data_IF_756630630559
#
_entry.id   IF_756630630559
#
_cell.length_a   1.000
_cell.length_b   1.000
_cell.length_c   1.000
_cell.angle_alpha   90.00
_cell.angle_beta   90.00
_cell.angle_gamma   90.00
#
_symmetry.space_group_name_H-M   'P 1'
#
loop_
_entity.id
_entity.type
_entity.pdbx_description
1 polymer ?
#
# COMPACT_ATOMS: atom_id res chain seq x y z
N UNK A 1 19.61 -33.85 -1.44
CA UNK A 1 18.03 -33.94 -1.44
C UNK A 1 17.19 -32.73 -1.75
N UNK A 2 16.25 -33.32 -2.14
CA UNK A 2 14.95 -32.17 -2.77
C UNK A 2 14.70 -31.18 -1.65
N UNK A 3 14.77 -30.06 -1.93
CA UNK A 3 13.97 -28.96 -0.31
C UNK A 3 12.89 -29.15 -1.09
N UNK A 4 11.71 -29.36 -0.24
CA UNK A 4 10.52 -28.95 -0.04
C UNK A 4 10.04 -28.88 0.81
N UNK A 5 8.62 -28.23 0.91
CA UNK A 5 7.87 -27.68 2.04
C UNK A 5 7.38 -28.96 2.78
N UNK A 6 7.80 -28.92 4.02
CA UNK A 6 7.80 -29.42 5.26
C UNK A 6 6.47 -29.28 6.07
N UNK A 7 6.29 -28.58 6.53
CA UNK A 7 4.99 -28.09 7.36
C UNK A 7 5.01 -26.71 7.04
N UNK A 8 3.16 -26.36 7.30
CA UNK A 8 2.40 -24.88 7.24
C UNK A 8 1.86 -24.87 8.57
N UNK A 9 1.76 -23.52 9.10
CA UNK A 9 1.16 -23.84 10.22
C UNK A 9 0.80 -22.54 10.53
N UNK A 10 -0.89 -22.35 10.25
CA UNK A 10 -1.44 -20.77 10.94
C UNK A 10 -1.62 -20.46 12.26
N UNK A 11 -1.38 -19.15 12.42
CA UNK A 11 -1.69 -18.56 13.76
C UNK A 11 -2.36 -17.26 13.68
N UNK A 12 -3.24 -16.80 14.88
CA UNK A 12 -3.97 -15.52 15.02
C UNK A 12 -2.73 -14.50 15.86
N UNK A 13 -2.75 -13.18 14.95
CA UNK A 13 -1.67 -12.06 15.89
C UNK A 13 -2.25 -11.21 16.03
N UNK A 14 -2.14 -10.31 16.01
CA UNK A 14 -2.99 -8.93 16.32
C UNK A 14 -2.08 -7.79 15.24
N UNK A 15 -3.25 -6.83 14.92
CA UNK A 15 -2.64 -6.19 14.03
C UNK A 15 -2.47 -4.56 14.75
N UNK A 16 -1.99 -3.60 13.82
CA UNK A 16 -1.43 -2.19 14.89
C UNK A 16 -3.11 -1.26 15.02
N UNK A 17 -4.29 -1.91 15.03
CA UNK A 17 -5.81 -1.35 15.14
C UNK A 17 -5.96 -2.34 16.23
N UNK A 18 -5.65 -3.54 16.82
CA UNK A 18 -6.01 -4.37 17.58
C UNK A 18 -6.92 -5.31 17.64
N UNK A 19 -7.10 -5.32 16.27
CA UNK A 19 -7.51 -6.47 15.77
C UNK A 19 -7.17 -7.78 15.07
N UNK A 20 -7.43 -9.28 15.53
CA UNK A 20 -6.53 -9.89 14.89
C UNK A 20 -6.72 -10.40 13.13
N UNK A 21 -5.34 -10.30 13.16
CA UNK A 21 -4.51 -10.89 11.89
C UNK A 21 -4.21 -12.36 11.68
N UNK A 22 -4.07 -12.61 10.51
CA UNK A 22 -3.27 -14.09 10.13
C UNK A 22 -2.09 -14.14 10.06
N UNK A 23 -1.21 -14.54 10.53
CA UNK A 23 0.21 -15.20 10.25
C UNK A 23 0.52 -16.45 9.95
N UNK A 24 1.35 -17.12 8.77
CA UNK A 24 1.65 -18.66 8.52
C UNK A 24 3.42 -18.50 8.77
N UNK A 25 3.27 -19.59 9.47
CA UNK A 25 4.77 -20.09 9.21
C UNK A 25 5.02 -21.58 8.37
N UNK A 26 5.48 -21.13 7.34
CA UNK A 26 6.65 -22.11 6.44
C UNK A 26 7.63 -22.44 6.75
N UNK A 27 7.40 -24.23 7.43
CA UNK A 27 9.01 -25.35 7.26
C UNK A 27 9.39 -25.78 6.36
N UNK A 28 10.78 -25.83 5.81
CA UNK A 28 11.51 -26.43 5.15
C UNK A 28 11.94 -27.88 5.41
N UNK A 29 12.27 -28.67 4.45
CA UNK A 29 13.37 -30.46 4.78
C UNK A 29 14.28 -30.15 4.94
N UNK A 30 15.33 -28.44 4.73
CA UNK A 30 16.46 -28.25 5.20
C UNK A 30 16.63 -28.33 6.91
N UNK A 31 15.67 -27.33 6.90
CA UNK A 31 15.37 -26.93 8.63
C UNK A 31 14.98 -25.79 8.14
N UNK A 32 15.47 -24.95 7.94
CA UNK A 32 14.49 -23.55 7.06
C UNK A 32 13.25 -23.06 7.57
N UNK A 33 12.88 -22.63 8.17
CA UNK A 33 11.48 -21.73 7.99
C UNK A 33 11.64 -20.36 7.72
N UNK A 34 10.63 -19.79 8.00
CA UNK A 34 10.11 -18.44 7.62
C UNK A 34 8.34 -18.19 8.27
N UNK A 35 8.41 -16.93 8.43
CA UNK A 35 6.95 -16.62 8.73
C UNK A 35 6.52 -15.06 8.09
N UNK A 36 5.05 -15.31 7.95
CA UNK A 36 4.33 -13.90 6.95
C UNK A 36 3.17 -13.53 7.50
N UNK A 37 3.19 -12.15 7.60
CA UNK A 37 1.98 -12.08 8.58
C UNK A 37 1.42 -10.85 7.39
N UNK A 38 -0.12 -11.16 7.47
CA UNK A 38 -0.79 -10.34 6.42
C UNK A 38 -1.51 -9.01 7.02
N UNK A 39 -1.75 -7.98 6.22
CA UNK A 39 -1.95 -6.61 6.85
C UNK A 39 -3.90 -6.73 6.27
N UNK A 40 -4.28 -5.80 7.27
CA UNK A 40 -5.70 -5.82 7.28
C UNK A 40 -6.39 -4.53 6.95
N UNK A 41 -7.30 -4.27 5.94
CA UNK A 41 -7.87 -2.63 5.18
C UNK A 41 -8.46 -2.59 6.73
N UNK A 42 -8.75 -1.19 6.12
CA UNK A 42 -9.97 -0.13 7.50
C UNK A 42 -11.18 -0.16 6.23
N UNK A 43 -11.16 -0.08 5.05
CA UNK A 43 -11.88 0.25 4.10
C UNK A 43 -11.61 -1.08 2.83
N UNK A 44 -12.63 -1.58 2.36
CA UNK A 44 -12.48 -2.62 1.26
C UNK A 44 -12.68 -1.73 0.11
N UNK A 45 -12.29 -1.97 -0.77
CA UNK A 45 -12.75 -1.51 -2.22
C UNK A 45 -13.91 -2.83 -2.92
N UNK A 46 -15.09 -2.57 -3.38
CA UNK A 46 -16.20 -3.86 -3.74
C UNK A 46 -15.65 -5.28 -4.84
N UNK A 47 -14.17 -4.53 -5.27
CA UNK A 47 -13.35 -5.79 -5.84
C UNK A 47 -12.48 -6.27 -5.62
N UNK A 48 -12.45 -6.19 -4.12
CA UNK A 48 -10.81 -6.93 -3.41
C UNK A 48 -11.32 -8.30 -3.21
N UNK A 49 -10.70 -9.28 -2.72
CA UNK A 49 -10.14 -10.49 -2.79
C UNK A 49 -10.66 -10.78 -1.36
N UNK A 50 -11.33 -11.48 -0.77
CA UNK A 50 -12.05 -11.59 0.91
C UNK A 50 -11.18 -12.36 2.00
N UNK A 51 -11.14 -11.41 2.81
CA UNK A 51 -10.41 -11.54 4.01
C UNK A 51 -11.76 -12.31 4.80
N UNK A 52 -11.43 -13.58 5.38
CA UNK A 52 -12.22 -14.49 5.79
C UNK A 52 -12.15 -13.72 7.24
N UNK A 53 -12.91 -13.79 7.76
CA UNK A 53 -13.10 -12.88 9.28
C UNK A 53 -14.16 -14.44 9.94
N UNK A 54 -14.28 -14.71 11.32
CA UNK A 54 -15.11 -15.74 11.68
C UNK A 54 -16.54 -15.43 11.88
N UNK A 55 -16.96 -14.05 12.10
CA UNK A 55 -17.87 -13.43 12.33
C UNK A 55 -18.26 -13.50 14.17
N UNK A 56 -19.53 -13.65 14.39
CA UNK A 56 -19.76 -13.57 15.66
C UNK A 56 -19.17 -13.11 16.88
N UNK A 57 -19.28 -13.29 18.04
CA UNK A 57 -18.99 -11.89 18.98
C UNK A 57 -17.76 -11.94 19.38
N UNK A 58 -17.05 -12.98 19.10
CA UNK A 58 -14.90 -13.07 19.33
C UNK A 58 -15.01 -12.30 18.52
N UNK A 59 -13.78 -10.70 19.01
CA UNK A 59 -13.28 -9.65 18.87
C UNK A 59 -14.13 -9.19 17.31
N UNK A 60 -15.46 -8.93 17.80
CA UNK A 60 -16.86 -7.56 17.66
C UNK A 60 -16.49 -8.74 15.91
N UNK A 61 -16.74 -10.16 16.07
CA UNK A 61 -16.87 -10.51 14.63
C UNK A 61 -15.30 -10.75 13.76
N UNK A 62 -14.54 -10.08 14.13
CA UNK A 62 -13.51 -9.82 13.27
C UNK A 62 -12.23 -11.22 13.58
N UNK A 63 -12.84 -12.30 13.92
CA UNK A 63 -11.85 -13.48 14.68
C UNK A 63 -11.45 -13.87 12.83
N UNK A 64 -10.07 -14.48 12.92
CA UNK A 64 -9.68 -15.50 11.68
C UNK A 64 -9.35 -16.75 12.54
N UNK A 65 -9.92 -17.28 13.31
CA UNK A 65 -9.45 -18.73 13.58
C UNK A 65 -9.81 -19.68 12.79
N UNK A 66 -11.08 -19.24 11.45
CA UNK A 66 -11.33 -20.06 10.20
C UNK A 66 -10.14 -20.03 8.97
N UNK A 67 -9.53 -18.66 8.90
CA UNK A 67 -8.16 -18.81 8.11
C UNK A 67 -7.70 -19.80 8.68
N UNK A 68 -6.85 -19.36 9.95
CA UNK A 68 -5.82 -20.40 10.48
C UNK A 68 -6.62 -21.69 10.70
N UNK A 69 -7.17 -22.22 10.78
CA UNK A 69 -8.04 -23.50 10.53
C UNK A 69 -7.47 -24.30 9.18
N UNK A 70 -8.24 -23.20 8.08
CA UNK A 70 -7.73 -23.42 6.75
C UNK A 70 -6.54 -23.51 6.26
N UNK A 71 -5.23 -22.79 6.89
CA UNK A 71 -4.65 -22.72 6.55
C UNK A 71 -3.45 -24.27 6.58
N UNK A 72 -3.84 -24.59 8.15
CA UNK A 72 -3.59 -25.95 9.46
C UNK A 72 -4.32 -27.37 8.37
N UNK A 73 -5.28 -27.53 8.06
CA UNK A 73 -6.30 -28.57 7.41
C UNK A 73 -6.61 -28.77 6.08
N UNK A 74 -6.49 -27.92 5.67
CA UNK A 74 -6.45 -27.67 4.20
C UNK A 74 -5.45 -27.14 2.87
N UNK A 75 -4.91 -26.32 3.38
CA UNK A 75 -3.69 -25.78 2.84
C UNK A 75 -2.87 -26.44 2.85
N UNK A 76 -1.96 -26.74 4.63
CA UNK A 76 -0.54 -27.55 4.37
C UNK A 76 -0.43 -28.75 3.97
N UNK A 77 -1.79 -29.90 4.37
CA UNK A 77 -1.87 -31.15 3.31
C UNK A 77 -1.19 -30.91 2.16
N UNK A 78 -1.79 -30.30 1.30
CA UNK A 78 -1.71 -30.40 -0.11
C UNK A 78 -0.74 -29.94 -0.37
N UNK A 79 0.15 -28.60 -0.11
CA UNK A 79 1.52 -28.25 -0.38
C UNK A 79 2.64 -28.47 0.35
N UNK A 80 2.47 -29.36 1.24
CA UNK A 80 3.81 -30.17 1.82
C UNK A 80 4.23 -30.97 0.87
N UNK A 81 5.42 -31.30 0.39
CA UNK A 81 5.96 -32.24 -0.61
C UNK A 81 6.32 -30.93 -1.89
N UNK A 82 5.63 -29.94 -2.02
CA UNK A 82 6.01 -29.04 -3.33
C UNK A 82 7.22 -28.36 -3.08
N UNK A 83 7.82 -27.95 -4.08
CA UNK A 83 9.18 -27.29 -3.92
C UNK A 83 8.98 -25.91 -3.42
N UNK A 84 9.46 -25.53 -2.92
CA UNK A 84 9.52 -23.80 -2.50
C UNK A 84 9.87 -22.72 -3.31
N UNK A 85 10.82 -23.03 -4.10
CA UNK A 85 11.75 -22.48 -5.04
C UNK A 85 10.34 -22.19 -6.52
N UNK A 86 9.32 -22.98 -6.41
CA UNK A 86 8.29 -22.70 -7.44
C UNK A 86 7.23 -22.16 -7.39
N UNK A 87 7.12 -20.61 -6.98
CA UNK A 87 6.22 -19.77 -6.45
C UNK A 87 5.01 -20.32 -7.03
N UNK A 88 5.00 -20.01 -8.37
CA UNK A 88 3.92 -20.10 -9.12
C UNK A 88 2.76 -21.40 -9.12
N UNK A 89 3.74 -22.24 -8.76
CA UNK A 89 2.83 -23.68 -8.94
C UNK A 89 2.65 -24.00 -7.30
N UNK A 90 3.18 -22.76 -6.42
CA UNK A 90 2.43 -23.09 -4.50
C UNK A 90 0.95 -22.28 -4.76
N UNK A 91 1.32 -20.95 -5.56
CA UNK A 91 0.36 -19.54 -5.63
C UNK A 91 -0.94 -20.42 -6.30
N UNK A 92 -0.51 -21.20 -7.55
CA UNK A 92 -1.91 -21.69 -8.50
C UNK A 92 -2.41 -22.93 -7.48
N UNK A 93 -1.75 -23.63 -6.87
CA UNK A 93 -2.35 -24.90 -6.10
C UNK A 93 -3.26 -24.38 -5.05
N UNK A 94 -2.55 -22.90 -4.39
CA UNK A 94 -3.72 -22.27 -3.62
C UNK A 94 -4.81 -21.64 -3.93
N UNK A 95 -4.68 -21.14 -5.62
CA UNK A 95 -5.56 -20.92 -6.10
C UNK A 95 -6.94 -21.69 -6.28
N UNK A 96 -6.40 -22.98 -6.69
CA UNK A 96 -6.95 -23.80 -7.14
C UNK A 96 -7.77 -24.62 -5.70
N UNK A 97 -7.41 -25.02 -4.63
CA UNK A 97 -7.76 -24.93 -3.44
C UNK A 97 -9.32 -24.11 -3.15
N UNK A 98 -9.29 -23.00 -3.07
CA UNK A 98 -9.96 -22.28 -2.65
C UNK A 98 -11.27 -21.83 -4.13
N UNK A 99 -10.69 -22.38 -5.54
CA UNK A 99 -12.16 -22.24 -6.24
C UNK A 99 -12.66 -21.28 -6.51
N UNK A 100 -12.50 -20.00 -5.79
CA UNK A 100 -13.13 -18.92 -6.33
C UNK A 100 -12.65 -18.12 -6.48
N UNK A 101 -13.20 -17.13 -7.28
CA UNK A 101 -12.47 -16.23 -8.49
C UNK A 101 -11.72 -14.72 -6.88
N UNK A 102 -12.58 -14.82 -5.56
CA UNK A 102 -12.40 -13.41 -4.83
C UNK A 102 -11.67 -14.37 -3.61
N UNK A 103 -11.18 -15.67 -3.65
CA UNK A 103 -11.02 -16.38 -2.65
C UNK A 103 -11.79 -16.26 -1.16
N UNK A 104 -13.00 -16.57 -1.31
CA UNK A 104 -14.05 -16.46 -0.27
C UNK A 104 -13.95 -17.86 0.43
N UNK A 105 -13.66 -18.86 0.12
CA UNK A 105 -13.95 -20.28 0.84
C UNK A 105 -12.68 -20.43 1.23
N UNK A 106 -11.59 -19.92 1.09
CA UNK A 106 -10.29 -20.23 2.31
C UNK A 106 -10.11 -18.96 3.05
N UNK A 107 -10.05 -18.16 2.30
CA UNK A 107 -9.87 -16.19 2.46
C UNK A 107 -8.34 -15.86 2.30
N UNK A 108 -8.09 -14.79 1.15
CA UNK A 108 -7.24 -14.04 0.42
C UNK A 108 -5.95 -13.84 1.89
N UNK A 109 -6.59 -13.87 3.04
CA UNK A 109 -5.60 -13.43 4.16
C UNK A 109 -4.73 -14.99 4.53
N UNK A 110 -5.50 -16.23 4.32
CA UNK A 110 -4.76 -17.23 4.58
C UNK A 110 -3.69 -17.33 3.47
N UNK A 111 -4.70 -17.37 2.21
CA UNK A 111 -3.67 -17.82 1.10
C UNK A 111 -2.54 -17.01 1.04
N UNK A 112 -2.51 -15.72 1.31
CA UNK A 112 -0.93 -14.34 1.14
C UNK A 112 -0.32 -14.98 2.15
N UNK A 113 -1.02 -15.05 3.50
CA UNK A 113 -0.31 -15.68 4.59
C UNK A 113 0.80 -16.39 4.06
N UNK A 114 0.51 -17.93 3.52
CA UNK A 114 1.43 -18.89 2.63
C UNK A 114 2.05 -18.33 1.93
N UNK A 115 1.49 -18.03 0.99
CA UNK A 115 2.44 -17.62 -0.52
C UNK A 115 3.41 -16.69 -0.11
N UNK A 116 3.48 -15.71 0.93
CA UNK A 116 4.49 -14.85 1.55
C UNK A 116 5.60 -15.50 2.44
N UNK A 117 4.99 -16.99 3.09
CA UNK A 117 5.68 -17.27 3.92
C UNK A 117 6.50 -18.41 3.41
N UNK A 118 6.03 -18.71 1.81
CA UNK A 118 7.29 -20.02 1.22
C UNK A 118 7.93 -18.93 0.32
N UNK A 119 7.84 -17.74 -0.11
CA UNK A 119 8.69 -16.96 -0.60
C UNK A 119 9.24 -16.69 0.17
N UNK A 120 9.66 -16.68 1.45
CA UNK A 120 11.09 -15.95 2.47
C UNK A 120 11.35 -17.13 3.07
N UNK A 121 11.12 -18.70 3.25
CA UNK A 121 11.56 -19.63 3.36
C UNK A 121 12.30 -20.15 2.16
N UNK A 122 12.05 -19.90 1.05
CA UNK A 122 13.02 -20.21 -0.03
C UNK A 122 14.11 -19.24 -0.04
N UNK A 123 13.75 -18.07 0.15
CA UNK A 123 14.73 -16.73 0.28
C UNK A 123 15.77 -17.19 1.23
N UNK A 124 15.42 -17.30 2.24
CA UNK A 124 16.28 -17.92 3.48
C UNK A 124 16.96 -19.60 3.31
N UNK A 125 16.58 -20.57 2.55
CA UNK A 125 17.29 -21.75 2.33
C UNK A 125 18.02 -21.43 0.97
N UNK A 126 17.95 -20.25 0.37
CA UNK A 126 19.07 -19.78 -0.53
C UNK A 126 19.85 -18.49 -0.12
N UNK A 127 20.08 -18.34 1.45
CA UNK A 127 20.94 -17.09 1.83
C UNK A 127 20.76 -16.04 1.24
N UNK A 128 19.99 -15.63 0.56
CA UNK A 128 19.24 -14.31 -0.19
C UNK A 128 18.55 -13.70 0.66
N UNK A 129 19.03 -12.49 0.56
CA UNK A 129 17.59 -11.43 0.90
C UNK A 129 16.56 -11.54 0.19
N UNK A 130 14.95 -11.36 0.73
CA UNK A 130 14.34 -11.43 0.15
C UNK A 130 14.07 -10.34 -1.11
N UNK A 131 14.27 -9.07 -1.38
CA UNK A 131 13.92 -8.40 -2.26
C UNK A 131 15.24 -8.98 -3.47
N UNK A 132 16.00 -9.44 -3.15
CA UNK A 132 17.15 -9.97 -4.53
C UNK A 132 16.73 -11.88 -5.00
N UNK A 133 16.16 -12.48 -3.45
CA UNK A 133 15.21 -13.70 -4.09
C UNK A 133 14.56 -13.07 -5.40
N UNK A 134 13.18 -12.47 -5.39
CA UNK A 134 11.99 -11.93 -5.67
C UNK A 134 12.79 -11.52 -6.75
N UNK A 135 13.21 -10.09 -6.90
CA UNK A 135 13.47 -9.50 -8.23
C UNK A 135 15.04 -9.95 -8.85
N UNK A 136 15.87 -10.45 -8.15
CA UNK A 136 16.86 -11.11 -9.06
C UNK A 136 18.01 -10.07 -8.75
N UNK A 137 18.68 -9.98 -9.86
CA UNK A 137 20.68 -8.99 -10.13
C UNK A 137 19.82 -7.72 -10.54
N UNK A 138 18.81 -7.21 -10.78
CA UNK A 138 18.58 -6.30 -11.32
C UNK A 138 17.55 -5.30 -10.10
N UNK A 139 17.49 -5.78 -8.82
CA UNK A 139 16.84 -5.15 -7.64
C UNK A 139 17.81 -3.85 -7.60
N UNK A 140 17.71 -3.03 -7.99
CA UNK A 140 18.52 -2.07 -7.11
C UNK A 140 17.87 -0.47 -6.81
N UNK A 141 16.98 -0.26 -7.09
CA UNK A 141 16.00 0.67 -7.10
C UNK A 141 15.65 1.05 -5.84
N UNK A 142 15.64 1.86 -5.04
CA UNK A 142 15.46 2.33 -3.45
C UNK A 142 13.80 3.24 -4.02
N UNK A 143 13.44 3.15 -3.30
CA UNK A 143 11.63 3.93 -3.56
C UNK A 143 11.69 4.81 -3.23
N UNK A 144 11.11 6.27 -3.66
CA UNK A 144 10.63 7.60 -2.94
C UNK A 144 9.86 7.05 -2.07
N UNK A 145 9.44 7.44 -0.21
CA UNK A 145 8.59 6.91 0.42
C UNK A 145 7.18 8.31 -0.03
N UNK A 146 6.49 8.04 0.03
CA UNK A 146 5.02 8.27 -0.17
C UNK A 146 4.35 8.49 1.10
N UNK A 147 4.75 10.18 2.51
CA UNK A 147 4.73 9.55 3.57
C UNK A 147 3.94 10.47 3.82
N UNK A 148 2.46 9.56 4.44
CA UNK A 148 0.92 10.86 5.15
C UNK A 148 1.48 10.89 6.32
N UNK A 149 1.66 12.36 6.13
CA UNK A 149 1.65 13.33 7.61
C UNK A 149 0.58 13.92 7.99
N UNK A 150 -0.52 14.52 7.24
CA UNK A 150 -1.63 14.83 7.59
C UNK A 150 -3.02 14.09 6.83
N UNK A 151 -3.63 13.55 7.98
CA UNK A 151 -5.19 12.76 7.57
C UNK A 151 -5.74 13.45 7.76
N UNK A 152 -7.31 13.52 6.80
CA UNK A 152 -8.36 14.06 6.92
C UNK A 152 -9.62 12.74 6.44
N UNK A 153 -10.73 13.06 5.79
CA UNK A 153 -11.58 12.25 4.96
C UNK A 153 -12.19 11.52 5.99
N UNK A 154 -12.11 9.91 5.85
CA UNK A 154 -12.31 8.34 6.82
C UNK A 154 -11.33 8.26 8.33
N UNK A 155 -10.19 9.40 8.12
CA UNK A 155 -8.85 8.50 8.57
C UNK A 155 -9.14 9.50 10.00
N UNK A 156 -9.44 10.47 9.74
CA UNK A 156 -9.82 11.60 10.63
C UNK A 156 -11.86 12.11 10.92
N UNK A 157 -11.23 12.62 12.43
CA UNK A 157 -12.93 13.11 12.58
C UNK A 157 -12.58 15.03 12.74
N UNK A 158 -12.44 15.21 11.36
CA UNK A 158 -11.89 16.69 11.15
C UNK A 158 -12.90 17.00 10.22
N UNK A 159 -11.86 18.67 9.51
CA UNK A 159 -13.75 19.08 8.31
C UNK A 159 -12.98 19.09 6.84
N UNK A 160 -11.99 18.40 7.07
CA UNK A 160 -11.13 17.87 5.56
C UNK A 160 -11.74 17.05 4.98
N UNK A 161 -12.38 16.75 3.41
CA UNK A 161 -12.67 15.44 2.93
C UNK A 161 -11.75 15.05 2.18
N UNK A 162 -10.55 15.36 1.59
CA UNK A 162 -9.28 14.45 1.28
C UNK A 162 -8.83 13.72 2.48
N UNK A 163 -8.32 12.33 2.22
CA UNK A 163 -8.20 11.58 3.07
C UNK A 163 -6.82 11.84 3.41
N UNK A 164 -5.44 12.10 3.13
CA UNK A 164 -4.51 11.61 3.16
C UNK A 164 -3.84 12.58 2.35
N UNK A 165 -2.74 13.60 2.85
CA UNK A 165 -1.55 14.40 2.13
C UNK A 165 -0.64 14.01 2.99
N UNK A 166 0.36 13.88 1.84
CA UNK A 166 1.96 13.00 1.37
C UNK A 166 2.76 13.58 1.38
N UNK A 167 4.23 13.78 1.73
CA UNK A 167 4.99 13.92 1.41
C UNK A 167 5.95 13.45 0.32
N UNK A 168 6.46 13.93 -0.48
CA UNK A 168 7.90 12.65 -1.73
C UNK A 168 9.38 13.38 -1.65
N UNK A 169 10.39 13.00 -0.92
CA UNK A 169 11.24 13.73 -1.12
C UNK A 169 11.91 13.19 -2.32
N UNK A 170 11.81 13.77 -3.51
CA UNK A 170 11.90 13.64 -5.23
C UNK A 170 13.60 14.12 -5.37
N UNK A 171 13.72 14.84 -4.86
CA UNK A 171 15.05 15.54 -4.92
C UNK A 171 16.33 15.04 -3.91
N UNK A 172 16.05 13.84 -3.40
CA UNK A 172 17.33 13.58 -2.15
C UNK A 172 17.92 12.57 -3.20
N UNK A 173 18.90 12.06 -2.84
CA UNK A 173 20.43 11.60 -3.56
C UNK A 173 20.37 10.28 -2.94
N UNK A 174 19.65 9.78 -1.92
CA UNK A 174 19.59 8.61 -1.32
C UNK A 174 18.12 8.40 -0.28
N UNK A 175 17.77 6.91 -0.23
CA UNK A 175 16.98 6.56 0.70
C UNK A 175 17.10 7.16 1.90
N UNK A 176 18.20 7.47 2.42
CA UNK A 176 18.61 7.72 4.09
C UNK A 176 18.01 9.34 3.77
N UNK A 177 18.95 9.65 2.80
CA UNK A 177 18.71 11.73 3.08
C UNK A 177 16.81 11.59 3.23
N UNK A 178 16.31 11.28 1.79
CA UNK A 178 14.81 11.44 1.47
C UNK A 178 13.93 10.85 2.98
N UNK A 179 14.45 10.12 3.67
CA UNK A 179 13.68 9.61 5.50
C UNK A 179 14.42 10.80 6.07
N UNK A 180 15.40 11.13 6.31
CA UNK A 180 16.13 12.53 7.47
C UNK A 180 15.14 13.46 6.86
N UNK A 181 15.27 13.53 5.71
CA UNK A 181 13.93 15.01 5.25
C UNK A 181 12.99 14.75 5.65
N UNK A 182 12.23 13.51 5.14
CA UNK A 182 10.69 13.36 5.79
C UNK A 182 10.54 13.03 7.20
N UNK A 183 11.63 13.26 8.02
CA UNK A 183 11.11 13.14 9.49
C UNK A 183 11.05 14.70 9.87
N UNK A 184 12.21 15.53 9.49
CA UNK A 184 12.73 16.72 9.81
C UNK A 184 11.36 17.27 9.08
N UNK A 185 10.50 17.42 8.30
CA UNK A 185 9.47 18.16 7.69
C UNK A 185 8.13 17.52 8.79
N UNK A 186 7.94 16.44 8.85
CA UNK A 186 7.06 15.75 10.28
C UNK A 186 7.00 16.42 11.60
N UNK A 187 8.37 16.63 12.18
CA UNK A 187 8.44 17.28 13.22
C UNK A 187 8.46 18.62 13.09
N UNK A 188 9.05 19.10 11.90
CA UNK A 188 8.28 21.05 11.54
C UNK A 188 7.57 21.27 11.75
N UNK A 189 6.36 19.82 10.82
CA UNK A 189 4.62 20.05 10.71
C UNK A 189 4.25 20.16 12.64
N UNK A 190 4.67 19.26 13.06
CA UNK A 190 4.15 19.55 14.36
C UNK A 190 4.47 20.35 15.15
N UNK A 191 5.99 21.21 15.11
CA UNK A 191 5.66 22.34 15.75
C UNK A 191 4.64 23.28 15.46
N UNK A 192 4.73 23.61 13.96
CA UNK A 192 3.63 24.52 13.11
C UNK A 192 2.32 24.31 14.08
N UNK A 193 1.54 22.93 14.15
CA UNK A 193 0.61 22.80 14.37
C UNK A 193 -0.03 23.03 16.08
N UNK A 194 1.34 22.75 16.80
CA UNK A 194 1.18 23.61 18.21
C UNK A 194 1.42 24.61 18.43
N UNK A 195 2.03 25.50 17.97
CA UNK A 195 2.21 26.63 18.01
C UNK A 195 0.37 27.51 18.00
N UNK A 196 -0.18 27.08 16.57
CA UNK A 196 -1.34 26.94 16.24
C UNK A 196 -2.38 26.61 17.77
N UNK A 197 -1.93 25.86 18.67
CA UNK A 197 -2.97 25.37 18.90
C UNK A 197 -3.96 24.34 18.88
N UNK A 198 -2.94 23.60 17.70
CA UNK A 198 -4.26 22.34 17.19
C UNK A 198 -3.61 21.47 17.79
N UNK A 199 -4.53 20.35 17.50
CA UNK A 199 -4.08 18.66 18.12
C UNK A 199 -2.78 17.89 17.51
N UNK A 200 -1.88 17.34 17.96
CA UNK A 200 -0.66 16.80 17.39
C UNK A 200 -0.52 15.45 17.55
N UNK A 201 -2.03 14.60 17.73
CA UNK A 201 -2.64 13.27 17.83
C UNK A 201 -2.53 13.12 16.29
N UNK A 202 -2.05 11.56 16.47
CA UNK A 202 -1.53 10.96 15.37
C UNK A 202 -3.26 9.49 14.98
N UNK A 203 -3.37 9.10 13.49
CA UNK A 203 -4.25 8.53 13.02
C UNK A 203 -3.54 7.27 13.01
N UNK A 204 -4.07 6.27 12.50
CA UNK A 204 -3.70 4.55 12.45
C UNK A 204 -3.12 4.66 11.49
N UNK A 205 -1.93 5.72 10.75
CA UNK A 205 -1.20 5.70 9.85
C UNK A 205 0.18 6.79 10.30
N UNK A 206 -0.45 7.14 11.18
CA UNK A 206 0.71 8.53 11.86
C UNK A 206 0.96 9.80 11.22
N UNK A 207 0.27 10.14 10.61
CA UNK A 207 -0.06 11.10 10.42
C UNK A 207 -0.88 12.08 10.98
N UNK A 208 -0.58 13.51 11.22
CA UNK A 208 -1.56 13.90 12.18
C UNK A 208 -2.95 14.69 12.03
N UNK A 209 -3.64 14.67 12.62
CA UNK A 209 -5.21 14.88 12.66
C UNK A 209 -5.44 15.77 12.92
N UNK A 210 -5.30 17.18 12.52
CA UNK A 210 -5.50 18.44 13.46
C UNK A 210 -7.03 18.88 12.84
N UNK A 211 -8.36 19.79 13.66
CA UNK A 211 -9.25 20.23 13.26
C UNK A 211 -8.91 21.52 12.31
N UNK A 212 -8.96 21.33 10.77
CA UNK A 212 -8.77 22.49 9.97
C UNK A 212 -9.92 22.46 9.01
N UNK A 213 -10.10 23.67 8.40
CA UNK A 213 -11.24 24.13 7.40
C UNK A 213 -10.94 23.76 5.94
N UNK A 214 -10.09 23.66 5.71
CA UNK A 214 -9.93 23.21 3.91
C UNK A 214 -8.94 22.48 3.72
N UNK A 215 -9.11 21.40 2.38
CA UNK A 215 -7.77 21.17 1.94
C UNK A 215 -6.57 21.76 1.48
N UNK A 216 -7.07 22.90 1.14
CA UNK A 216 -5.62 23.63 0.74
C UNK A 216 -5.07 24.26 2.12
N UNK A 217 -5.53 24.44 2.78
CA UNK A 217 -5.39 24.95 4.32
C UNK A 217 -4.13 23.37 4.73
N UNK A 218 -4.42 22.07 4.49
CA UNK A 218 -3.93 21.71 4.72
C UNK A 218 -2.31 21.35 3.89
N UNK A 219 -2.63 21.53 2.72
CA UNK A 219 -1.53 21.68 1.76
C UNK A 219 -0.49 23.32 2.02
N UNK A 220 -1.30 23.96 2.42
CA UNK A 220 -0.39 25.37 3.06
C UNK A 220 0.42 25.03 4.32
N UNK A 221 -0.25 24.08 5.08
CA UNK A 221 0.32 23.64 6.46
C UNK A 221 1.82 22.85 6.10
N UNK A 222 1.79 22.10 5.07
CA UNK A 222 2.90 21.60 4.40
C UNK A 222 3.63 22.02 4.35
N UNK A 223 3.05 22.68 3.23
CA UNK A 223 4.61 23.83 2.34
C UNK A 223 5.12 24.56 2.99
N UNK A 224 4.37 24.99 4.50
CA UNK A 224 4.80 25.70 5.38
C UNK A 224 5.96 24.98 6.32
N UNK A 225 5.49 23.88 6.39
CA UNK A 225 6.67 22.62 7.21
C UNK A 225 7.87 22.35 6.62
N UNK A 226 7.67 22.14 5.17
CA UNK A 226 8.67 21.53 4.09
C UNK A 226 9.84 23.05 4.51
N UNK A 227 9.43 24.53 3.97
CA UNK A 227 10.55 25.30 4.04
C UNK A 227 10.79 25.74 5.80
N UNK A 228 10.29 25.60 6.32
CA UNK A 228 10.73 25.67 7.99
C UNK A 228 11.59 24.72 8.48
N UNK A 229 11.35 23.24 8.10
CA UNK A 229 12.72 22.51 8.00
C UNK A 229 14.03 22.23 6.64
N UNK A 230 14.00 23.91 5.93
CA UNK A 230 14.88 24.03 5.86
C UNK A 230 14.88 23.33 4.18
N UNK A 231 13.67 23.26 3.55
CA UNK A 231 13.90 22.17 2.30
C UNK A 231 13.14 23.17 1.34
N UNK A 232 12.70 22.72 -0.02
CA UNK A 232 11.63 23.20 -0.99
C UNK A 232 10.98 22.35 -1.21
N UNK A 233 9.94 22.90 -2.39
CA UNK A 233 9.03 22.04 -3.28
C UNK A 233 9.31 21.93 -4.26
N UNK A 234 10.13 22.20 -4.85
CA UNK A 234 11.20 22.12 -5.89
C UNK A 234 11.48 20.24 -6.25
N UNK A 235 12.21 20.29 -4.78
CA UNK A 235 12.88 18.62 -4.21
C UNK A 235 11.57 18.03 -3.23
N UNK A 236 10.98 18.42 -2.34
CA UNK A 236 9.69 17.75 -1.94
C UNK A 236 8.57 17.93 -2.81
N UNK A 237 7.84 16.89 -3.43
CA UNK A 237 6.35 17.23 -3.83
C UNK A 237 5.45 16.65 -2.65
N UNK A 238 3.99 16.95 -3.07
CA UNK A 238 2.92 16.73 -2.41
C UNK A 238 2.29 15.78 -3.26
N UNK A 239 1.59 14.38 -2.62
CA UNK A 239 1.30 13.75 -3.02
C UNK A 239 -0.39 13.65 -1.98
N UNK A 240 -1.20 13.33 -2.73
CA UNK A 240 -2.79 12.86 -1.65
C UNK A 240 -3.46 12.30 -2.15
N UNK A 241 -4.47 11.70 -1.38
CA UNK A 241 -5.58 10.57 -1.29
C UNK A 241 -6.74 10.95 -1.06
N UNK A 242 -7.53 11.23 -2.25
CA UNK A 242 -8.99 11.21 -2.04
C UNK A 242 -10.41 10.54 -1.59
N UNK A 243 -9.64 9.42 -1.71
CA UNK A 243 -10.59 8.07 -1.73
C UNK A 243 -12.49 8.38 -2.20
N UNK A 244 -12.17 8.80 -3.54
CA UNK A 244 -13.38 9.55 -3.90
C UNK A 244 -14.69 8.70 -4.10
N UNK A 245 -14.17 7.16 -3.71
CA UNK A 245 -15.43 6.16 -4.37
C UNK A 245 -16.09 6.34 -2.58
N UNK A 246 -15.76 6.91 -1.51
CA UNK A 246 -16.40 7.17 -0.27
C UNK A 246 -17.73 8.43 -0.64
N UNK A 247 -17.22 9.27 -1.52
CA UNK A 247 -18.02 10.27 -2.20
C UNK A 247 -19.00 10.20 -3.17
N UNK A 248 -19.07 8.43 -3.56
CA UNK A 248 -19.61 8.56 -4.95
C UNK A 248 -21.21 7.95 -4.57
N UNK A 249 -22.20 8.74 -5.09
CA UNK A 249 -23.31 8.38 -4.83
C UNK A 249 -24.74 8.67 -5.78
N UNK A 250 -25.44 8.02 -6.72
CA UNK A 250 -26.32 8.18 -7.53
C UNK A 250 -25.82 9.26 -8.57
N UNK A 251 -24.43 8.98 -8.86
CA UNK A 251 -23.57 9.36 -9.93
C UNK A 251 -22.86 11.09 -9.73
N UNK A 252 -23.11 10.88 -8.48
CA UNK A 252 -22.43 12.55 -8.16
C UNK A 252 -21.62 12.19 -6.77
N UNK A 253 -20.30 13.16 -6.69
CA UNK A 253 -19.59 13.39 -5.31
C UNK A 253 -20.53 13.99 -4.83
N UNK A 254 -20.66 13.30 -3.02
CA UNK A 254 -21.27 13.94 -2.04
C UNK A 254 -19.94 14.17 -1.23
N UNK A 255 -19.48 15.82 -1.01
CA UNK A 255 -18.47 15.51 0.21
C UNK A 255 -18.69 15.73 1.57
N UNK A 256 -18.76 14.88 2.15
CA UNK A 256 -19.54 14.81 3.32
C UNK A 256 -19.10 15.97 4.67
N UNK A 257 -17.69 16.74 4.28
CA UNK A 257 -17.36 17.58 5.10
C UNK A 257 -17.71 18.88 5.13
N UNK A 258 -17.61 19.32 3.76
CA UNK A 258 -17.78 20.45 2.76
C UNK A 258 -19.62 20.83 2.42
N UNK A 259 -20.02 19.78 2.95
CA UNK A 259 -21.72 19.52 2.86
C UNK A 259 -21.68 20.40 1.07
N UNK A 260 -21.41 19.54 0.41
CA UNK A 260 -21.31 19.66 -1.34
C UNK A 260 -21.46 18.59 -2.04
N UNK A 261 -22.23 18.83 -3.23
CA UNK A 261 -22.55 17.99 -4.21
C UNK A 261 -22.05 18.07 -5.59
N UNK A 262 -20.98 17.44 -5.91
CA UNK A 262 -20.05 17.72 -7.54
C UNK A 262 -20.72 16.91 -8.17
N UNK A 263 -20.66 17.58 -9.64
CA UNK A 263 -20.75 16.52 -10.66
C UNK A 263 -19.43 15.77 -11.05
N UNK A 264 -18.79 14.85 -11.97
CA UNK A 264 -17.63 14.48 -12.26
C UNK A 264 -16.79 15.66 -12.78
N UNK A 265 -17.68 16.30 -13.72
CA UNK A 265 -16.86 17.84 -14.06
C UNK A 265 -16.30 18.60 -13.22
N UNK A 266 -17.24 18.72 -12.18
CA UNK A 266 -16.70 19.97 -10.95
C UNK A 266 -15.84 19.37 -10.40
N UNK A 267 -15.75 18.23 -9.89
CA UNK A 267 -14.67 17.24 -9.03
C UNK A 267 -13.10 17.55 -10.37
N UNK A 268 -13.33 16.88 -11.34
CA UNK A 268 -12.25 17.40 -12.08
C UNK A 268 -11.72 18.86 -12.10
N UNK A 269 -11.94 19.99 -12.43
CA UNK A 269 -12.54 21.04 -12.62
C UNK A 269 -11.43 21.46 -11.07
N UNK A 270 -11.82 20.68 -9.59
CA UNK A 270 -11.26 21.07 -8.45
C UNK A 270 -10.17 20.60 -8.58
N UNK A 271 -9.82 19.26 -8.91
CA UNK A 271 -8.37 18.88 -9.01
C UNK A 271 -6.79 19.21 -9.85
N UNK A 272 -7.86 19.83 -11.17
CA UNK A 272 -6.90 20.86 -11.99
C UNK A 272 -6.56 21.92 -11.60
N UNK A 273 -7.22 22.31 -10.77
CA UNK A 273 -7.24 23.84 -9.82
C UNK A 273 -5.90 23.62 -8.95
N UNK A 274 -6.17 22.70 -8.12
CA UNK A 274 -5.40 22.28 -6.90
C UNK A 274 -3.84 22.00 -7.57
N UNK A 275 -3.76 21.12 -8.89
CA UNK A 275 -2.57 21.05 -9.70
C UNK A 275 -1.97 22.43 -10.13
N UNK A 276 -2.48 22.97 -10.83
CA UNK A 276 -2.18 24.59 -10.52
C UNK A 276 -1.69 25.38 -9.61
N UNK A 277 -2.77 25.27 -8.66
CA UNK A 277 -1.89 26.55 -7.51
C UNK A 277 -0.61 25.72 -6.74
N UNK A 278 -0.98 24.40 -6.43
CA UNK A 278 0.31 23.57 -5.44
C UNK A 278 1.06 22.52 -6.11
N UNK A 279 2.14 22.09 -5.39
CA UNK A 279 3.25 21.23 -5.84
C UNK A 279 2.69 19.75 -6.22
N UNK A 280 1.89 19.42 -6.22
CA UNK A 280 0.87 18.10 -6.39
C UNK A 280 1.75 17.42 -7.18
N UNK A 281 2.81 16.30 -7.17
CA UNK A 281 2.78 15.33 -8.27
C UNK A 281 1.92 14.25 -8.35
N UNK A 282 0.87 13.64 -6.75
CA UNK A 282 0.33 12.38 -7.11
C UNK A 282 -1.12 12.32 -7.00
N UNK A 283 -1.90 12.10 -7.38
CA UNK A 283 -3.26 12.05 -6.76
C UNK A 283 -3.74 10.43 -6.76
N UNK A 284 -4.40 9.96 -5.61
CA UNK A 284 -4.69 8.43 -5.53
C UNK A 284 -6.69 8.58 -5.23
N UNK A 285 -6.85 7.76 -6.24
CA UNK A 285 -8.34 8.08 -6.40
C UNK A 285 -9.25 9.31 -6.28
N UNK A 286 -8.59 9.92 -7.68
CA UNK A 286 -9.58 11.05 -7.70
C UNK A 286 -11.02 11.38 -8.01
N UNK A 287 -11.13 9.92 -8.37
CA UNK A 287 -12.69 9.46 -8.77
C UNK A 287 -12.98 8.25 -8.29
N UNK A 288 -14.35 8.07 -8.09
CA UNK A 288 -15.24 6.71 -7.90
C UNK A 288 -14.47 5.54 -8.96
N UNK A 289 -14.57 4.22 -8.12
CA UNK A 289 -13.99 3.24 -8.77
C UNK A 289 -15.28 2.65 -10.11
N UNK A 290 -16.30 3.19 -10.10
CA UNK A 290 -17.28 3.15 -11.14
C UNK A 290 -17.13 3.98 -12.29
N UNK A 291 -16.83 5.44 -12.17
CA UNK A 291 -16.48 6.29 -12.51
C UNK A 291 -15.44 6.18 -14.25
N UNK A 292 -15.31 5.61 -14.79
CA UNK A 292 -14.66 5.63 -15.47
C UNK A 292 -14.40 6.12 -17.09
N UNK A 293 -15.66 6.64 -17.35
CA UNK A 293 -15.49 8.09 -17.82
C UNK A 293 -14.75 9.53 -17.60
N UNK A 294 -14.73 9.64 -16.24
CA UNK A 294 -14.78 10.49 -15.87
C UNK A 294 -12.86 10.11 -15.58
N UNK A 295 -12.57 8.60 -14.85
CA UNK A 295 -11.04 8.35 -15.33
C UNK A 295 -10.37 8.92 -16.43
N UNK A 296 -10.93 8.48 -17.24
CA UNK A 296 -10.31 8.58 -18.68
C UNK A 296 -10.12 10.18 -19.07
N UNK A 297 -11.33 11.01 -18.58
CA UNK A 297 -11.63 12.63 -18.56
C UNK A 297 -10.22 13.31 -17.95
N UNK A 298 -10.37 13.06 -16.47
CA UNK A 298 -9.18 13.47 -15.88
C UNK A 298 -7.66 13.51 -16.18
N UNK A 299 -7.43 12.09 -16.98
CA UNK A 299 -6.26 11.45 -17.19
C UNK A 299 -5.73 12.53 -18.47
N UNK A 300 -7.09 12.20 -19.11
CA UNK A 300 -6.31 13.03 -20.39
C UNK A 300 -6.30 14.69 -20.33
N UNK A 301 -6.86 15.58 -19.48
CA UNK A 301 -6.50 16.42 -18.81
C UNK A 301 -5.07 17.15 -18.15
N UNK A 302 -4.95 16.45 -17.08
CA UNK A 302 -3.28 16.43 -16.10
C UNK A 302 -2.60 15.63 -16.20
N UNK A 303 -2.96 14.11 -16.48
CA UNK A 303 -2.16 13.03 -16.35
C UNK A 303 -1.08 12.88 -17.35
N UNK A 304 -0.48 13.94 -17.98
CA UNK A 304 0.43 14.32 -18.35
C UNK A 304 1.44 15.27 -17.32
N UNK A 305 1.24 15.56 -16.37
CA UNK A 305 1.95 16.72 -15.30
C UNK A 305 1.74 15.83 -14.15
N UNK A 306 0.48 15.29 -13.74
CA UNK A 306 0.43 14.81 -12.67
C UNK A 306 0.17 13.15 -12.73
N UNK A 307 0.37 12.64 -11.43
CA UNK A 307 0.78 11.20 -11.26
C UNK A 307 -0.80 10.72 -11.29
N UNK A 308 -1.79 9.57 -11.51
CA UNK A 308 -3.04 9.56 -10.83
C UNK A 308 -3.11 8.05 -11.19
N UNK A 309 -2.93 7.49 -9.63
CA UNK A 309 -3.03 6.52 -8.81
C UNK A 309 -4.69 6.19 -8.73
N UNK A 310 -4.41 4.40 -9.45
CA UNK A 310 -6.10 4.17 -9.19
C UNK A 310 -5.78 3.07 -7.83
N UNK A 311 -6.16 2.69 -6.73
CA UNK A 311 -6.44 1.99 -5.67
C UNK A 311 -7.44 1.26 -5.93
N UNK A 312 -8.94 1.69 -5.30
CA UNK A 312 -10.17 1.23 -5.58
C UNK A 312 -10.49 1.16 -7.26
N UNK A 313 -10.07 1.95 -7.65
CA UNK A 313 -10.43 1.68 -9.48
C UNK A 313 -9.47 0.04 -9.97
N UNK A 314 -8.17 -0.02 -9.44
CA UNK A 314 -7.55 -1.61 -10.13
C UNK A 314 -7.65 -2.16 -8.77
N UNK A 315 -7.74 -2.43 -7.62
CA UNK A 315 -7.40 -3.28 -6.54
C UNK A 315 -6.54 -4.32 -6.94
N UNK A 316 -5.27 -3.76 -7.10
CA UNK A 316 -4.09 -4.78 -7.69
C UNK A 316 -4.71 -6.07 -8.69
N UNK A 317 -5.92 -5.75 -8.95
CA UNK A 317 -6.90 -6.55 -10.29
C UNK A 317 -5.68 -6.42 -11.34
N UNK A 318 -5.19 -7.82 -12.09
CA UNK A 318 -4.79 -7.19 -13.79
C UNK A 318 -6.43 -7.25 -15.06
N UNK A 319 -7.43 -7.56 -14.50
CA UNK A 319 -7.91 -7.89 -15.11
C UNK A 319 -9.12 -5.96 -15.43
N UNK A 320 -9.12 -6.08 -14.09
CA UNK A 320 -9.89 -4.17 -14.06
C UNK A 320 -7.93 -3.36 -14.60
N UNK A 321 -7.17 -3.73 -14.51
CA UNK A 321 -5.71 -2.75 -14.89
C UNK A 321 -5.79 -2.90 -16.03
N UNK A 322 -5.83 -4.15 -16.89
CA UNK A 322 -6.25 -4.28 -17.76
C UNK A 322 -7.16 -3.10 -19.24
N UNK A 323 -8.77 -3.00 -18.70
CA UNK A 323 -9.34 -2.51 -18.49
C UNK A 323 -9.14 -0.81 -19.01
N UNK A 324 -8.75 -0.19 -17.84
CA UNK A 324 -8.24 0.55 -16.86
C UNK A 324 -7.40 1.26 -18.45
N UNK A 325 -6.14 0.61 -18.37
CA UNK A 325 -5.03 0.37 -19.42
C UNK A 325 -5.58 0.70 -21.32
N UNK A 326 -6.70 0.07 -21.66
CA UNK A 326 -7.33 -0.06 -22.30
C UNK A 326 -8.29 1.33 -22.70
N UNK A 327 -8.59 1.74 -22.29
CA UNK A 327 -9.04 3.19 -22.02
C UNK A 327 -8.45 4.33 -21.49
N UNK A 328 -7.58 4.09 -21.33
CA UNK A 328 -6.80 5.10 -21.13
C UNK A 328 -7.35 6.23 -19.33
N UNK A 329 -7.52 4.86 -18.47
CA UNK A 329 -7.77 5.70 -17.15
C UNK A 329 -6.84 5.36 -16.40
N UNK A 330 -6.22 6.63 -15.45
CA UNK A 330 -4.89 6.54 -14.88
C UNK A 330 -4.14 6.62 -15.56
N UNK A 331 -2.77 6.77 -14.60
CA UNK A 331 -1.43 6.39 -14.95
C UNK A 331 -0.37 5.85 -14.48
N UNK A 332 -1.15 4.82 -13.06
CA UNK A 332 -0.60 4.78 -12.13
C UNK A 332 -1.46 3.60 -11.57
N UNK A 333 -0.96 2.31 -10.70
CA UNK A 333 -1.54 1.84 -9.79
C UNK A 333 -1.06 1.50 -7.97
N UNK A 334 -1.51 1.27 -7.51
CA UNK A 334 -1.41 0.94 -5.98
C UNK A 334 -1.26 -0.09 -5.95
N UNK A 335 -0.34 -0.92 -5.10
CA UNK A 335 -0.17 -2.51 -5.53
C UNK A 335 -0.63 -2.39 -3.85
N UNK A 336 -1.51 -3.46 -3.27
CA UNK A 336 -1.54 -4.01 -2.04
C UNK A 336 -1.77 -5.41 -2.05
N UNK A 337 -1.07 -6.39 -1.56
CA UNK A 337 -0.68 -7.89 -2.00
C UNK A 337 -1.92 -8.66 -1.74
N UNK A 338 -2.63 -8.38 -1.00
CA UNK A 338 -3.63 -9.01 0.49
C UNK A 338 -5.28 -8.21 -0.43
N UNK A 339 -4.91 -7.40 -1.69
CA UNK A 339 -6.27 -6.98 -2.09
C UNK A 339 -6.34 -8.34 -3.96
N UNK A 340 -5.36 -8.90 -3.86
CA UNK A 340 -5.16 -9.92 -4.83
C UNK A 340 -5.16 -11.25 -4.45
N UNK A 341 -4.00 -11.81 -2.94
CA UNK A 341 -3.97 -12.63 -2.37
C UNK A 341 -3.15 -13.41 -2.54
N UNK A 342 -2.05 -13.25 -3.27
CA UNK A 342 -0.73 -14.10 -3.74
C UNK A 342 0.10 -13.07 -4.51
N UNK A 343 1.94 -13.38 -4.40
CA UNK A 343 2.72 -12.92 -4.57
C UNK A 343 2.55 -12.98 -6.01
N UNK A 344 2.19 -14.23 -6.63
CA UNK A 344 2.00 -14.53 -8.36
C UNK A 344 0.93 -13.52 -9.08
N UNK A 345 -0.42 -13.40 -8.57
CA UNK A 345 -1.01 -12.21 -9.04
C UNK A 345 -0.59 -11.11 -8.39
N UNK A 346 0.14 -10.96 -7.67
CA UNK A 346 0.96 -9.48 -7.22
C UNK A 346 1.83 -8.96 -8.10
N UNK A 347 2.72 -9.93 -8.44
CA UNK A 347 3.87 -9.63 -9.58
C UNK A 347 3.35 -9.52 -10.84
N UNK A 348 2.25 -10.29 -11.45
CA UNK A 348 1.89 -10.31 -12.81
C UNK A 348 0.53 -8.74 -13.01
N UNK A 349 -0.06 -7.95 -12.07
CA UNK A 349 -0.39 -7.21 -12.29
C UNK A 349 1.17 -5.74 -12.25
N UNK A 350 2.28 -6.37 -11.59
CA UNK A 350 2.97 -5.03 -11.84
C UNK A 350 3.64 -4.95 -12.83
N UNK A 351 4.09 -6.17 -13.65
CA UNK A 351 4.29 -6.74 -14.69
C UNK A 351 3.84 -5.89 -15.70
N UNK A 352 2.39 -6.09 -15.90
CA UNK A 352 1.03 -5.76 -16.89
C UNK A 352 1.62 -3.67 -16.87
N UNK A 353 1.46 -3.25 -15.42
CA UNK A 353 1.75 -2.01 -15.17
C UNK A 353 2.44 -0.92 -15.90
N UNK A 354 4.02 -1.94 -15.47
CA UNK A 354 5.25 -1.38 -15.90
C UNK A 354 5.12 -1.63 -17.39
N UNK A 355 4.91 -2.96 -18.53
CA UNK A 355 5.07 -3.19 -19.61
C UNK A 355 3.82 -1.87 -20.33
N UNK A 356 2.65 -1.46 -19.49
CA UNK A 356 1.62 -0.20 -20.42
C UNK A 356 2.72 1.01 -20.15
N UNK A 357 3.41 1.30 -19.25
CA UNK A 357 3.94 2.52 -18.92
C UNK A 357 3.60 3.09 -17.69
N UNK A 358 2.28 2.22 -17.06
CA UNK A 358 2.21 3.16 -15.89
C UNK A 358 3.16 2.85 -14.57
N UNK A 359 3.23 3.59 -13.52
CA UNK A 359 3.93 3.39 -12.44
C UNK A 359 3.48 2.68 -11.21
N UNK A 360 4.21 2.35 -10.65
CA UNK A 360 3.52 1.57 -9.86
C UNK A 360 4.20 1.91 -8.24
N UNK A 361 2.96 2.43 -7.11
CA UNK A 361 3.34 2.20 -5.94
C UNK A 361 2.99 1.15 -4.79
N UNK A 362 3.85 0.73 -3.92
CA UNK A 362 3.62 -0.46 -2.93
C UNK A 362 3.53 -0.08 -1.89
N UNK A 363 2.40 -0.59 -1.91
CA UNK A 363 1.54 -0.19 -0.28
C UNK A 363 1.34 -1.04 1.01
N UNK A 364 0.68 -0.49 1.78
CA UNK A 364 0.89 -0.80 3.20
C UNK A 364 -0.95 -1.05 3.37
N UNK A 365 -1.29 -1.47 4.48
CA UNK A 365 -2.77 -0.83 4.62
C UNK A 365 -2.96 0.02 6.02
N UNK A 366 -4.50 0.07 6.41
CA UNK A 366 -4.56 0.80 7.46
C UNK A 366 -4.14 0.12 8.62
N UNK A 367 -4.28 -1.31 8.88
CA UNK A 367 -4.35 -2.48 9.85
C UNK A 367 -2.97 -3.04 9.30
N UNK A 368 -1.55 -3.00 10.04
CA UNK A 368 -0.71 -3.29 9.55
C UNK A 368 0.13 -4.19 10.79
N UNK A 369 0.47 -5.18 10.26
CA UNK A 369 1.69 -5.39 11.75
C UNK A 369 3.64 -5.65 11.34
N UNK A 370 4.28 -6.16 12.41
CA UNK A 370 5.89 -5.37 11.45
C UNK A 370 6.29 -6.15 10.84
N UNK A 371 5.61 -6.85 9.99
CA UNK A 371 6.01 -7.63 8.82
C UNK A 371 6.67 -6.57 7.48
N UNK A 372 7.15 -6.32 6.90
CA UNK A 372 7.96 -5.77 6.03
C UNK A 372 8.49 -6.23 4.35
N UNK A 373 7.53 -6.82 4.31
CA UNK A 373 7.74 -7.64 2.73
C UNK A 373 7.29 -6.55 1.76
N UNK A 374 6.45 -6.23 1.77
CA UNK A 374 6.34 -4.58 1.19
C UNK A 374 7.56 -3.58 0.92
N UNK A 375 8.82 -3.35 1.52
CA UNK A 375 9.77 -2.92 1.25
C UNK A 375 10.34 -3.66 0.16
N UNK A 376 10.95 -4.79 0.70
CA UNK A 376 11.57 -5.85 -0.28
C UNK A 376 11.30 -6.07 -1.44
N UNK A 377 9.77 -5.82 -1.91
CA UNK A 377 8.74 -5.70 -3.07
C UNK A 377 9.52 -4.83 -3.84
N UNK A 378 8.80 -3.44 -2.97
CA UNK A 378 9.14 -2.41 -3.87
C UNK A 378 10.41 -2.23 -4.50
N UNK A 379 11.81 -2.96 -3.61
CA UNK A 379 13.02 -3.23 -4.28
C UNK A 379 13.20 -4.17 -5.21
N UNK A 380 12.42 -5.17 -4.88
CA UNK A 380 12.69 -6.29 -5.81
C UNK A 380 12.25 -6.12 -7.26
N UNK A 381 11.43 -5.28 -7.65
CA UNK A 381 10.41 -4.73 -8.79
C UNK A 381 10.87 -3.39 -9.11
N UNK A 382 11.29 -2.71 -8.68
CA UNK A 382 12.05 -1.14 -8.96
C UNK A 382 11.31 -0.72 -8.83
N UNK A 383 10.05 -0.41 -8.28
CA UNK A 383 8.78 0.35 -8.20
C UNK A 383 8.85 1.74 -8.18
N UNK A 384 10.16 2.48 -7.37
CA UNK A 384 10.34 3.79 -7.50
C UNK A 384 9.08 4.55 -6.50
N UNK A 385 8.49 3.96 -6.09
CA UNK A 385 7.34 4.45 -4.93
C UNK A 385 7.21 3.31 -3.99
N UNK A 386 6.88 3.85 -2.69
CA UNK A 386 6.33 3.21 -1.80
C UNK A 386 5.43 4.03 -0.77
N UNK A 387 4.28 3.55 -0.49
CA UNK A 387 3.44 4.28 0.35
C UNK A 387 2.91 3.37 1.47
N UNK A 388 3.51 4.00 2.70
CA UNK A 388 3.52 2.99 4.10
C UNK A 388 3.59 4.30 5.07
N UNK A 389 2.56 5.29 5.11
CA UNK A 389 2.51 5.92 6.18
C UNK A 389 3.52 7.24 6.64
N UNK A 390 3.38 7.45 7.98
CA UNK A 390 4.20 8.33 8.65
C UNK A 390 5.33 7.73 8.99
N UNK A 391 6.23 8.39 9.39
CA UNK A 391 7.30 8.11 10.18
C UNK A 391 7.53 7.93 11.73
N UNK A 392 6.38 7.38 11.77
CA UNK A 392 5.87 6.97 13.17
C UNK A 392 4.83 5.91 13.22
N UNK A 393 4.71 5.53 14.44
CA UNK A 393 4.17 4.34 14.76
C UNK A 393 5.29 2.75 14.37
N UNK A 394 5.36 1.93 15.16
CA UNK A 394 6.69 0.69 14.76
C UNK A 394 5.99 0.12 13.56
N UNK A 395 4.99 -0.30 13.19
CA UNK A 395 4.07 -0.88 12.22
C UNK A 395 4.20 -0.07 10.93
N UNK A 396 4.53 1.17 10.83
CA UNK A 396 5.17 1.78 9.77
C UNK A 396 6.77 1.68 9.55
N UNK A 397 7.57 2.80 10.66
CA UNK A 397 8.19 2.68 10.64
C UNK A 397 9.54 1.60 10.21
N UNK A 398 8.83 0.37 10.63
CA UNK A 398 9.42 -1.12 10.41
C UNK A 398 9.79 -1.38 8.77
N UNK A 399 9.37 -0.71 8.47
CA UNK A 399 9.42 -0.79 6.84
C UNK A 399 10.46 0.29 6.11
N UNK A 400 10.37 1.05 6.74
CA UNK A 400 11.40 2.31 6.28
C UNK A 400 12.98 1.76 7.05
N UNK A 401 12.99 1.20 8.46
CA UNK A 401 14.06 0.86 8.80
C UNK A 401 14.30 -0.41 7.88
N UNK A 402 13.50 -1.11 7.43
CA UNK A 402 13.72 -2.10 6.36
C UNK A 402 14.63 -2.31 4.87
N UNK A 403 14.13 -1.04 4.44
CA UNK A 403 14.82 -0.24 2.97
C UNK A 403 15.89 0.60 3.68
N UNK A 404 16.35 1.14 4.69
CA UNK A 404 17.73 1.73 4.93
C UNK A 404 18.58 0.60 5.05
N UNK A 405 18.21 -0.97 5.66
CA UNK A 405 18.96 -1.90 5.95
C UNK A 405 19.41 -2.68 4.54
N UNK A 406 18.28 -2.25 3.34
CA UNK A 406 18.81 -3.00 2.29
C UNK A 406 19.65 -1.89 1.19
N UNK A 407 19.49 -0.68 1.80
CA UNK A 407 20.64 0.22 1.39
C UNK A 407 21.56 -0.30 1.45
N UNK A 408 21.81 -0.33 3.14
CA UNK A 408 23.48 -0.54 3.14
C UNK A 408 24.04 -1.59 3.03
N UNK A 409 23.49 -2.55 2.08
CA UNK A 409 23.47 -3.77 1.47
C UNK A 409 24.33 -3.37 0.47
N UNK A 410 24.06 -2.31 -0.19
CA UNK A 410 24.26 -1.82 -1.49
C UNK A 410 25.77 -1.65 -1.63
N UNK A 411 26.23 -0.69 -0.49
CA UNK A 411 27.42 0.25 -0.48
C UNK A 411 27.79 1.07 -1.20
N UNK A 412 26.82 2.14 -1.91
CA UNK A 412 26.37 3.38 -2.48
C UNK A 412 26.36 2.52 -3.96
N UNK A 413 25.58 1.48 -4.29
CA UNK A 413 25.15 1.06 -5.85
C UNK A 413 23.96 1.55 -5.90
N UNK A 414 23.40 1.39 -4.82
CA UNK A 414 22.15 1.68 -5.33
C UNK A 414 21.33 2.58 -5.99
N UNK A 415 20.59 2.80 -6.96
CA UNK A 415 20.03 3.99 -7.14
C UNK A 415 18.41 4.50 -6.07
N UNK A 416 18.32 5.77 -6.11
CA UNK A 416 17.25 5.98 -5.57
C UNK A 416 16.24 7.10 -6.55
N UNK A 417 15.22 6.94 -6.65
CA UNK A 417 14.21 7.66 -7.43
C UNK A 417 13.05 7.18 -8.05
N UNK A 418 12.44 7.66 -8.76
CA UNK A 418 11.19 7.77 -8.79
C UNK A 418 11.35 6.86 -10.48
#
# INVERSE_FOLDING_TARGET
MKITINSVVGREIIDSRGNPTVEATVGLTDGTFANAAVPSGASTGAYEAVELRDGGDRFNGKGVKKAVTNISKIISPEICGMSPFDQCAVDNKLSELDGSKNKKNLGANAILAVSVAVAKAAAKSLRLPLYRYLGGIYSVKLPVPMMNILNGGAHAANNIDIQEFMIMPVGANTFSDGLQQCCEIYHSLAKILSQKGMATSVGDEGGFAPNIETDEEAIELIIQAVCDAGYNTENTKIAIDAAASEWFNDGVYHLPKRKSVLKTSDLINYFEKLCDKYPIFSIEDPLSEYDWEGWKEITDRIGKKVQLVGDDLFVTNSERLYKGICVGAGNSILIKMNQIGTLTETFGAIDMAQKAGYTTVISHRSGETEDTTIADIAVAVNAGQIKTGAPCRTDRVCKYNRLLRIESLFKGSSVYGL
#
